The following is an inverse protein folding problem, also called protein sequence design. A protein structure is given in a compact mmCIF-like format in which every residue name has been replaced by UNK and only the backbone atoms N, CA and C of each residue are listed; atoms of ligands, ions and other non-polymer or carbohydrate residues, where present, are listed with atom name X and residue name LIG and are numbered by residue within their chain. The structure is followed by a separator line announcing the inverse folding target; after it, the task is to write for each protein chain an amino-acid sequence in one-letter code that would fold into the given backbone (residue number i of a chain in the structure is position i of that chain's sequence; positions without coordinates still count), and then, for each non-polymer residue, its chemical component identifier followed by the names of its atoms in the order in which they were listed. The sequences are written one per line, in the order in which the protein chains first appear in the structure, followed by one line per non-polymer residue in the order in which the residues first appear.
data_IF_463049712605
#
_entry.id   IF_463049712605
#
_cell.length_a   1.000
_cell.length_b   1.000
_cell.length_c   1.000
_cell.angle_alpha   90.00
_cell.angle_beta   90.00
_cell.angle_gamma   90.00
#
_symmetry.space_group_name_H-M   'P 1'
#
loop_
_entity.id
_entity.type
_entity.pdbx_description
1 polymer ?
#
# COMPACT_ATOMS: atom_id res chain seq x y z
N UNK A 1 12.17 2.14 -16.84
CA UNK A 1 11.67 3.40 -17.99
C UNK A 1 10.57 4.39 -17.41
N UNK A 2 9.41 3.72 -16.49
CA UNK A 2 8.49 4.93 -16.03
C UNK A 2 9.08 6.05 -14.93
N UNK A 3 9.94 5.83 -14.58
CA UNK A 3 10.91 6.65 -13.32
C UNK A 3 11.84 7.10 -13.80
N UNK A 4 12.68 6.71 -15.43
CA UNK A 4 13.52 7.71 -15.70
C UNK A 4 14.88 7.09 -15.03
N UNK A 5 14.83 5.64 -14.25
CA UNK A 5 16.19 5.10 -13.44
C UNK A 5 15.86 3.78 -13.13
N UNK A 6 16.85 3.40 -13.77
CA UNK A 6 17.37 1.39 -13.30
C UNK A 6 16.42 1.50 -12.12
N UNK A 7 15.94 -0.03 -11.81
CA UNK A 7 15.50 -0.77 -11.31
C UNK A 7 15.85 -0.28 -9.96
N UNK A 8 17.56 -0.54 -10.00
CA UNK A 8 18.07 -0.62 -8.85
C UNK A 8 18.70 0.34 -7.92
N UNK A 9 18.11 2.18 -9.24
CA UNK A 9 19.02 3.35 -8.86
C UNK A 9 18.53 3.55 -7.19
N UNK A 10 19.08 3.53 -6.44
CA UNK A 10 18.83 3.86 -5.16
C UNK A 10 17.16 4.97 -4.63
N UNK A 11 17.09 5.97 -5.29
CA UNK A 11 15.63 6.63 -5.11
C UNK A 11 14.68 5.81 -5.49
N UNK A 12 14.94 4.37 -5.55
CA UNK A 12 13.73 3.61 -6.19
C UNK A 12 13.66 2.11 -5.10
N UNK A 13 14.47 2.61 -3.88
CA UNK A 13 14.55 1.57 -2.97
C UNK A 13 13.57 1.72 -2.18
N UNK A 14 12.38 2.67 -1.80
CA UNK A 14 11.63 2.14 -1.35
C UNK A 14 10.08 1.57 -2.32
N UNK A 15 10.10 1.90 -3.86
CA UNK A 15 9.47 0.77 -4.50
C UNK A 15 9.86 -0.64 -4.39
N UNK A 16 11.35 -1.49 -4.33
CA UNK A 16 11.66 -2.18 -3.90
C UNK A 16 11.81 -3.08 -2.81
N UNK A 17 11.21 -2.42 -1.40
CA UNK A 17 10.89 -2.75 -0.15
C UNK A 17 9.13 -2.64 -0.40
N UNK A 18 8.33 -2.23 -1.38
CA UNK A 18 6.93 -2.29 -1.19
C UNK A 18 6.96 -3.68 -2.35
N UNK A 19 7.51 -3.67 -3.04
CA UNK A 19 7.20 -5.19 -3.96
C UNK A 19 8.04 -6.12 -3.47
N UNK A 20 8.88 -5.82 -2.55
CA UNK A 20 9.17 -7.78 -1.70
C UNK A 20 7.97 -8.50 -1.65
N UNK A 21 6.44 -7.77 -1.30
CA UNK A 21 5.42 -8.57 -0.90
C UNK A 21 4.46 -8.17 -1.76
N UNK A 22 4.11 -6.97 -2.25
CA UNK A 22 2.84 -6.39 -3.06
C UNK A 22 3.52 -7.32 -4.52
N UNK A 23 2.18 -7.17 -4.87
CA UNK A 23 2.01 -7.25 -6.82
C UNK A 23 1.88 -6.25 -7.28
N UNK A 24 1.13 -5.03 -6.94
CA UNK A 24 0.42 -4.16 -7.49
C UNK A 24 0.41 -2.95 -6.31
N UNK A 25 1.09 -1.85 -7.09
CA UNK A 25 0.87 -1.09 -6.19
C UNK A 25 -0.01 0.89 -6.92
N UNK A 26 -0.54 1.60 -5.98
CA UNK A 26 -1.07 2.44 -6.67
C UNK A 26 -0.01 4.28 -5.48
N UNK A 27 0.45 4.90 -6.69
CA UNK A 27 1.63 5.78 -6.44
C UNK A 27 1.22 6.83 -6.17
N UNK A 28 0.84 7.69 -5.31
CA UNK A 28 0.37 9.18 -5.71
C UNK A 28 1.89 10.12 -5.19
N UNK A 29 1.95 11.12 -6.42
CA UNK A 29 2.94 12.08 -6.31
C UNK A 29 2.72 13.56 -5.61
N UNK A 30 3.73 13.32 -4.48
CA UNK A 30 3.37 14.70 -3.96
C UNK A 30 4.51 15.86 -4.13
N UNK A 31 4.29 17.01 -3.70
CA UNK A 31 5.15 17.90 -4.00
C UNK A 31 4.94 18.92 -5.40
N UNK A 32 3.43 18.87 -5.53
CA UNK A 32 2.99 19.80 -6.83
C UNK A 32 3.95 20.94 -7.08
N UNK A 33 3.98 21.66 -6.02
CA UNK A 33 4.57 23.24 -5.93
C UNK A 33 5.63 23.21 -6.50
N UNK A 34 6.52 22.30 -6.76
CA UNK A 34 8.27 22.57 -7.53
C UNK A 34 8.27 23.02 -8.17
N UNK A 35 9.18 23.72 -8.65
CA UNK A 35 9.83 24.07 -10.12
C UNK A 35 9.70 22.95 -11.14
N UNK A 36 9.59 23.26 -12.57
CA UNK A 36 10.02 21.96 -13.56
C UNK A 36 11.23 22.74 -14.39
N UNK A 37 12.06 21.86 -14.25
CA UNK A 37 13.12 21.86 -15.43
C UNK A 37 12.73 22.64 -16.62
N UNK A 38 13.69 23.15 -17.51
CA UNK A 38 13.52 23.83 -18.89
C UNK A 38 14.74 23.83 -19.44
N UNK A 39 14.71 23.69 -20.28
CA UNK A 39 15.75 24.07 -21.60
C UNK A 39 15.19 24.65 -23.04
N UNK A 40 15.96 25.45 -23.85
CA UNK A 40 15.10 25.76 -25.34
C UNK A 40 14.48 25.17 -26.28
N UNK A 41 14.20 23.95 -25.75
CA UNK A 41 13.75 22.71 -26.44
C UNK A 41 12.13 22.47 -25.67
N UNK A 42 12.37 22.73 -24.65
CA UNK A 42 11.07 22.32 -23.60
C UNK A 42 11.31 22.15 -22.25
N UNK A 43 9.79 21.66 -21.61
CA UNK A 43 10.06 22.17 -20.22
C UNK A 43 10.04 20.56 -20.07
N UNK A 44 10.26 19.95 -18.51
CA UNK A 44 10.21 18.83 -17.58
C UNK A 44 8.55 18.61 -17.55
N UNK A 45 8.09 17.42 -17.80
CA UNK A 45 6.88 17.48 -17.73
C UNK A 45 6.25 17.30 -16.15
N UNK A 46 7.00 17.08 -15.53
CA UNK A 46 6.52 17.20 -13.78
C UNK A 46 7.94 18.33 -12.91
N UNK A 47 7.43 18.67 -12.05
CA UNK A 47 8.44 19.44 -11.40
C UNK A 47 9.52 18.82 -10.10
N UNK A 48 10.43 19.19 -9.78
CA UNK A 48 11.31 18.21 -9.16
C UNK A 48 12.72 18.40 -9.69
N UNK A 49 13.61 17.59 -9.11
CA UNK A 49 14.61 17.56 -9.17
C UNK A 49 15.74 16.76 -10.44
N UNK A 50 14.84 15.24 -10.17
CA UNK A 50 15.09 15.18 -11.59
C UNK A 50 14.63 15.45 -12.85
N UNK A 51 14.17 16.78 -13.00
CA UNK A 51 14.10 17.35 -14.81
C UNK A 51 15.15 17.76 -14.38
N UNK A 52 16.05 18.21 -13.44
CA UNK A 52 17.51 18.66 -14.09
C UNK A 52 18.62 17.62 -14.74
N UNK A 53 18.20 16.36 -14.51
CA UNK A 53 19.00 15.04 -15.06
C UNK A 53 18.37 15.05 -16.61
N UNK A 54 17.06 15.85 -17.21
CA UNK A 54 17.04 15.51 -17.99
C UNK A 54 17.88 16.45 -18.82
N UNK A 55 18.46 14.97 -20.47
CA UNK A 55 19.05 16.22 -21.47
C UNK A 55 18.68 15.44 -22.87
N UNK A 56 18.54 16.54 -24.02
CA UNK A 56 17.80 16.58 -24.88
C UNK A 56 19.12 16.49 -26.06
N UNK A 57 19.56 15.63 -27.00
CA UNK A 57 20.20 15.65 -28.08
C UNK A 57 19.77 15.39 -29.45
N UNK A 58 20.06 16.15 -30.07
CA UNK A 58 19.77 16.22 -31.18
C UNK A 58 20.60 16.07 -32.60
N UNK A 59 19.97 15.16 -33.07
CA UNK A 59 20.90 14.80 -34.34
C UNK A 59 20.47 15.10 -35.98
N UNK A 60 21.16 15.45 -36.52
CA UNK A 60 20.72 15.57 -38.34
C UNK A 60 20.96 14.24 -38.57
N UNK A 61 19.54 13.87 -39.38
CA UNK A 61 19.47 12.80 -40.09
C UNK A 61 19.36 12.76 -41.51
N UNK A 62 19.59 12.39 -42.51
CA UNK A 62 19.47 12.23 -43.67
C UNK A 62 18.54 13.01 -44.38
N UNK A 63 17.00 12.98 -43.71
CA UNK A 63 15.83 13.43 -43.81
C UNK A 63 15.11 14.23 -43.03
N UNK A 64 15.91 14.65 -42.17
CA UNK A 64 15.68 15.00 -40.57
C UNK A 64 16.13 15.32 -39.65
N UNK A 65 15.75 14.86 -38.34
CA UNK A 65 16.20 15.35 -36.99
C UNK A 65 16.09 13.69 -35.95
N UNK A 66 16.79 13.46 -35.39
CA UNK A 66 16.90 12.41 -34.19
C UNK A 66 16.74 12.90 -33.31
N UNK A 67 15.72 12.71 -32.14
CA UNK A 67 15.83 13.53 -31.28
C UNK A 67 15.41 12.85 -29.87
N UNK A 68 16.49 12.47 -29.02
CA UNK A 68 16.70 11.45 -28.10
C UNK A 68 16.05 12.28 -26.70
N UNK A 69 15.62 11.69 -25.81
CA UNK A 69 15.38 12.32 -24.61
C UNK A 69 16.23 11.04 -23.73
N UNK A 70 17.24 11.65 -22.72
CA UNK A 70 17.84 11.48 -21.88
C UNK A 70 17.48 11.24 -20.34
N UNK A 71 17.30 10.85 -19.26
CA UNK A 71 17.33 10.47 -17.74
C UNK A 71 18.23 10.24 -17.15
N UNK A 72 19.54 11.19 -16.46
CA UNK A 72 20.55 10.52 -15.54
C UNK A 72 21.23 9.38 -16.82
N UNK A 73 21.34 10.44 -18.17
CA UNK A 73 22.66 9.14 -19.05
C UNK A 73 21.89 8.14 -19.65
N UNK A 74 20.25 7.99 -19.10
CA UNK A 74 19.36 6.35 -19.85
C UNK A 74 18.37 6.89 -20.60
N UNK A 75 18.79 6.94 -22.38
CA UNK A 75 17.74 6.77 -23.10
C UNK A 75 16.33 6.49 -22.84
N UNK A 76 15.28 7.03 -22.56
CA UNK A 76 13.69 6.90 -22.27
C UNK A 76 12.78 6.91 -23.37
N UNK A 77 13.36 7.86 -24.21
CA UNK A 77 12.36 8.24 -25.97
C UNK A 77 13.42 8.35 -26.40
N UNK A 78 13.22 8.28 -27.90
CA UNK A 78 14.05 8.38 -29.29
C UNK A 78 12.68 8.89 -30.03
N UNK A 79 12.80 9.80 -31.36
CA UNK A 79 12.36 10.28 -31.89
C UNK A 79 12.89 10.43 -33.71
N UNK A 80 12.45 10.31 -34.65
CA UNK A 80 12.80 10.71 -36.13
C UNK A 80 11.75 11.75 -36.63
N UNK A 81 11.94 12.72 -36.58
CA UNK A 81 10.67 13.86 -37.40
C UNK A 81 11.38 14.71 -38.35
N UNK A 82 10.66 15.43 -39.26
CA UNK A 82 11.29 16.60 -40.18
C UNK A 82 11.29 17.46 -39.90
N UNK A 83 10.62 17.83 -38.64
CA UNK A 83 10.81 19.59 -37.54
C UNK A 83 10.39 19.24 -36.00
N UNK A 84 10.23 20.28 -35.40
CA UNK A 84 9.59 20.74 -34.41
C UNK A 84 8.16 19.86 -34.47
N UNK A 85 7.15 20.53 -35.07
CA UNK A 85 5.65 20.23 -35.17
C UNK A 85 5.43 18.41 -35.40
N UNK A 86 6.14 17.65 -35.76
CA UNK A 86 5.94 16.87 -35.87
C UNK A 86 6.58 15.68 -34.33
N UNK A 87 7.69 16.63 -33.44
CA UNK A 87 8.23 16.11 -32.19
C UNK A 87 6.76 15.95 -31.32
N UNK A 88 6.53 14.77 -30.70
CA UNK A 88 5.41 14.45 -29.62
C UNK A 88 6.26 14.22 -28.62
N UNK A 89 5.01 15.11 -27.30
CA UNK A 89 5.51 15.20 -26.38
C UNK A 89 5.61 14.12 -25.59
N UNK A 90 6.68 13.43 -24.88
CA UNK A 90 6.85 12.13 -24.15
C UNK A 90 6.60 12.14 -22.24
N UNK A 91 7.01 10.97 -22.08
CA UNK A 91 6.71 10.75 -20.11
C UNK A 91 7.29 11.99 -19.87
N UNK A 92 8.31 12.22 -20.27
CA UNK A 92 9.48 13.20 -19.23
C UNK A 92 8.84 14.75 -19.79
N UNK A 93 9.11 14.99 -21.19
CA UNK A 93 9.02 16.22 -21.59
C UNK A 93 8.16 16.62 -22.25
N UNK A 94 7.68 18.09 -22.50
CA UNK A 94 6.53 18.72 -22.67
C UNK A 94 7.62 19.82 -23.84
N UNK A 95 7.45 19.69 -25.19
CA UNK A 95 8.31 20.22 -26.17
C UNK A 95 7.76 21.47 -26.24
N UNK A 96 8.38 22.66 -27.06
CA UNK A 96 8.25 23.73 -27.29
C UNK A 96 7.86 23.91 -28.61
N UNK A 97 6.48 24.04 -28.84
CA UNK A 97 7.08 24.24 -30.78
C UNK A 97 6.73 25.15 -31.71
N UNK A 98 7.68 26.48 -30.47
CA UNK A 98 7.66 27.59 -31.15
C UNK A 98 9.13 27.61 -31.75
N UNK A 99 9.89 26.41 -31.19
CA UNK A 99 11.60 26.12 -31.55
C UNK A 99 12.02 25.86 -32.84
N UNK A 100 12.94 25.80 -33.23
CA UNK A 100 13.56 25.56 -34.28
C UNK A 100 14.51 24.31 -33.66
N UNK A 101 14.46 23.17 -34.82
CA UNK A 101 15.45 22.10 -34.18
C UNK A 101 16.88 22.29 -34.48
N UNK A 102 17.86 22.32 -33.98
CA UNK A 102 19.34 22.52 -34.54
C UNK A 102 19.99 21.39 -33.66
N UNK A 103 20.56 20.62 -34.46
CA UNK A 103 21.73 19.92 -33.84
C UNK A 103 22.49 20.10 -32.86
N UNK A 104 22.46 19.20 -31.56
CA UNK A 104 23.22 19.50 -30.58
C UNK A 104 23.63 18.32 -29.75
N UNK A 105 25.00 18.14 -29.43
CA UNK A 105 25.57 17.74 -28.34
C UNK A 105 24.78 17.15 -26.96
N UNK A 106 24.16 17.33 -26.69
CA UNK A 106 23.42 17.77 -25.06
C UNK A 106 23.05 18.85 -24.62
N UNK A 107 21.53 18.91 -24.67
CA UNK A 107 21.28 20.34 -23.46
C UNK A 107 20.32 19.82 -22.69
N UNK A 108 20.85 19.87 -21.32
CA UNK A 108 20.45 19.73 -20.06
C UNK A 108 19.70 20.79 -19.43
N UNK A 109 18.53 19.86 -19.14
CA UNK A 109 17.65 20.94 -18.19
C UNK A 109 18.08 21.24 -17.17
N UNK A 110 17.54 22.77 -16.93
CA UNK A 110 17.84 23.44 -15.55
C UNK A 110 16.59 24.08 -14.80
N UNK A 111 16.76 24.41 -13.63
CA UNK A 111 15.76 24.87 -12.63
C UNK A 111 14.69 24.48 -12.19
N UNK A 112 15.07 23.16 -12.29
CA UNK A 112 13.62 22.02 -11.50
C UNK A 112 13.98 22.44 -10.42
N UNK A 113 13.31 22.11 -9.35
CA UNK A 113 13.29 22.30 -7.64
C UNK A 113 11.89 21.00 -7.30
N UNK A 114 12.57 20.57 -6.17
CA UNK A 114 11.05 19.55 -5.35
C UNK A 114 10.35 20.59 -4.74
N UNK A 115 9.07 20.22 -4.43
CA UNK A 115 8.13 21.30 -4.01
C UNK A 115 8.00 20.10 -2.66
N UNK A 116 7.53 21.50 -1.07
CA UNK A 116 7.15 20.60 0.15
C UNK A 116 5.71 20.21 -0.13
N UNK A 117 5.97 18.46 0.50
CA UNK A 117 4.70 18.12 0.38
C UNK A 117 3.77 19.06 1.47
N UNK A 118 2.31 19.40 1.05
CA UNK A 118 1.30 19.73 2.19
C UNK A 118 0.57 18.99 2.61
N UNK A 119 -0.56 19.17 3.69
CA UNK A 119 -1.37 18.63 3.97
C UNK A 119 -2.54 18.60 2.82
N UNK A 120 -2.72 19.65 2.50
CA UNK A 120 -3.62 19.89 0.79
C UNK A 120 -3.00 18.39 0.17
N UNK A 121 -2.06 18.09 -0.19
CA UNK A 121 -2.10 16.84 -1.13
C UNK A 121 -1.82 15.80 -0.60
N UNK A 122 -1.83 15.57 0.81
CA UNK A 122 -1.93 14.16 1.33
C UNK A 122 -3.86 14.04 1.37
N UNK A 123 -4.09 15.19 1.47
CA UNK A 123 -5.53 14.80 1.69
C UNK A 123 -6.60 14.65 0.53
N UNK A 124 -5.62 15.19 -0.72
CA UNK A 124 -6.11 14.88 -2.29
C UNK A 124 -5.82 13.48 -2.38
N UNK A 125 -4.48 13.22 -2.28
CA UNK A 125 -4.50 11.29 -2.18
C UNK A 125 -5.34 10.11 -1.25
N UNK A 126 -5.96 11.06 -0.35
CA UNK A 126 -6.59 10.13 0.50
C UNK A 126 -7.72 10.57 -0.46
N UNK A 127 -8.64 11.17 -0.70
CA UNK A 127 -9.68 11.63 -1.79
C UNK A 127 -9.57 10.40 -2.77
N UNK A 128 -8.56 10.71 -3.91
CA UNK A 128 -7.92 9.93 -5.03
C UNK A 128 -8.35 8.45 -4.81
N UNK A 129 -7.70 8.14 -3.18
CA UNK A 129 -7.53 6.54 -3.14
C UNK A 129 -9.02 6.25 -2.87
N UNK A 130 -10.17 6.58 -2.59
CA UNK A 130 -11.40 6.25 -1.95
C UNK A 130 -11.81 5.55 -3.79
N UNK A 131 -11.15 5.95 -5.00
CA UNK A 131 -11.85 5.41 -6.24
C UNK A 131 -11.31 3.56 -6.83
N UNK A 132 -10.24 2.96 -5.77
CA UNK A 132 -9.53 2.24 -5.83
C UNK A 132 -9.61 1.45 -4.50
N UNK A 133 -9.45 -0.16 -5.23
CA UNK A 133 -9.48 -0.99 -3.74
C UNK A 133 -7.65 -1.44 -3.88
N UNK A 134 -7.57 -1.54 -2.46
CA UNK A 134 -6.01 -1.91 -1.50
C UNK A 134 -6.35 -2.70 -0.59
N UNK A 135 -5.20 -3.28 -0.04
CA UNK A 135 -5.27 -4.08 0.84
C UNK A 135 -4.64 -3.15 1.93
N UNK A 136 -3.22 -2.46 1.66
CA UNK A 136 -2.93 -1.54 2.64
C UNK A 136 -2.67 -0.13 1.97
N UNK A 137 -2.24 0.82 2.81
CA UNK A 137 -2.13 1.95 2.48
C UNK A 137 -1.23 2.37 3.51
N UNK A 138 0.57 2.87 2.81
CA UNK A 138 1.45 3.28 3.30
C UNK A 138 1.67 5.05 3.55
N UNK A 139 2.02 5.18 4.35
CA UNK A 139 2.40 7.02 4.43
C UNK A 139 4.27 7.02 5.02
N UNK A 140 4.56 7.37 4.04
CA UNK A 140 6.01 7.99 4.85
C UNK A 140 6.25 8.81 5.61
N UNK A 141 5.50 9.30 6.06
CA UNK A 141 5.72 10.74 6.67
C UNK A 141 5.82 10.68 8.09
N UNK A 142 6.91 11.57 8.68
CA UNK A 142 6.94 11.57 10.42
C UNK A 142 6.45 12.51 10.82
N UNK A 143 5.47 13.58 10.18
CA UNK A 143 4.51 14.05 10.57
C UNK A 143 3.27 13.84 10.94
N UNK A 144 3.07 13.92 12.39
CA UNK A 144 2.02 13.76 13.25
C UNK A 144 0.56 14.13 12.98
N UNK A 145 0.61 15.38 12.24
CA UNK A 145 -0.61 15.98 11.66
C UNK A 145 -1.05 15.15 10.60
N UNK A 146 -0.42 14.74 9.68
CA UNK A 146 -0.10 14.16 8.71
C UNK A 146 -0.66 12.66 8.80
N UNK A 147 -0.07 11.76 9.73
CA UNK A 147 -0.35 10.47 10.25
C UNK A 147 -1.59 10.64 10.84
N UNK A 148 -1.96 11.56 11.52
CA UNK A 148 -3.74 11.64 12.62
C UNK A 148 -4.47 12.08 11.24
N UNK A 149 -4.69 12.13 10.20
CA UNK A 149 -5.29 12.97 9.10
C UNK A 149 -5.38 11.37 8.38
N UNK A 150 -4.59 10.10 7.98
CA UNK A 150 -4.55 9.05 7.48
C UNK A 150 -5.04 8.09 8.24
N UNK A 151 -5.31 7.85 9.54
CA UNK A 151 -5.74 7.47 10.80
C UNK A 151 -7.10 7.67 10.56
N UNK A 152 -7.77 8.94 10.99
CA UNK A 152 -8.93 9.33 10.39
C UNK A 152 -9.85 8.95 9.63
N UNK A 153 -8.79 9.23 8.11
CA UNK A 153 -9.45 8.39 6.94
C UNK A 153 -9.76 7.19 7.07
N UNK A 154 -8.30 6.73 7.27
CA UNK A 154 -8.81 4.87 7.32
C UNK A 154 -10.04 4.56 8.39
N UNK A 155 -9.90 5.21 9.80
CA UNK A 155 -11.49 4.75 10.59
C UNK A 155 -12.88 4.59 10.13
N UNK A 156 -12.92 6.18 8.82
CA UNK A 156 -14.27 6.92 8.41
C UNK A 156 -14.24 5.86 7.45
N UNK A 157 -13.19 4.88 6.79
CA UNK A 157 -13.98 4.55 5.27
C UNK A 157 -14.04 2.92 6.03
N UNK A 158 -13.15 2.46 6.84
CA UNK A 158 -13.74 1.08 7.68
C UNK A 158 -15.32 0.83 8.33
N UNK A 159 -15.33 1.83 9.03
CA UNK A 159 -16.46 2.15 10.27
C UNK A 159 -18.16 2.91 9.13
N UNK A 160 -17.57 3.95 8.13
CA UNK A 160 -18.83 4.32 7.87
C UNK A 160 -19.08 4.32 6.26
N UNK A 161 -18.03 3.96 5.89
CA UNK A 161 -18.18 3.77 4.08
C UNK A 161 -18.07 1.94 3.64
N UNK A 162 -17.35 1.29 4.87
CA UNK A 162 -17.60 -0.42 4.99
C UNK A 162 -16.12 -1.05 4.23
N UNK A 163 -15.02 0.33 3.56
CA UNK A 163 -13.91 -0.13 2.77
C UNK A 163 -13.10 -1.23 4.06
N UNK A 164 -12.59 -1.71 3.51
CA UNK A 164 -11.53 -2.42 4.25
C UNK A 164 -10.62 -2.71 3.40
N UNK A 165 -9.54 -2.32 4.60
CA UNK A 165 -7.94 -1.86 4.65
C UNK A 165 -6.86 -1.63 5.57
N UNK A 166 -5.69 -2.21 5.95
CA UNK A 166 -5.17 -1.37 6.65
C UNK A 166 -4.17 -0.27 6.57
N UNK A 167 -3.41 0.92 7.68
CA UNK A 167 -2.73 1.71 7.39
C UNK A 167 -1.31 1.48 8.04
N UNK A 168 -0.37 1.62 7.30
CA UNK A 168 0.85 1.36 7.74
C UNK A 168 1.70 2.76 7.97
N UNK A 169 1.55 3.13 9.15
CA UNK A 169 2.57 4.48 9.60
C UNK A 169 4.33 3.92 10.77
N UNK A 170 4.82 5.40 10.31
CA UNK A 170 5.93 5.36 11.48
C UNK A 170 5.54 5.66 12.67
N UNK A 171 5.58 5.16 13.76
CA UNK A 171 5.98 5.23 15.29
C UNK A 171 4.69 6.33 15.49
N UNK A 172 3.09 5.64 14.97
CA UNK A 172 2.31 6.76 15.42
C UNK A 172 1.83 6.00 16.58
N UNK A 173 0.98 6.79 17.06
CA UNK A 173 1.01 6.34 18.99
C UNK A 173 -0.83 6.79 19.08
N UNK A 174 -1.44 7.10 17.94
CA UNK A 174 -2.64 8.09 18.62
C UNK A 174 -3.79 6.86 18.41
N UNK A 175 -3.44 5.76 17.45
CA UNK A 175 -5.23 4.45 17.00
C UNK A 175 -5.24 3.87 18.17
N UNK A 176 -4.84 2.95 18.55
CA UNK A 176 -5.70 2.23 19.54
C UNK A 176 -6.60 1.26 18.47
N UNK A 177 -6.12 1.25 17.36
CA UNK A 177 -7.62 0.55 16.33
C UNK A 177 -6.63 -0.35 15.69
N UNK A 178 -7.49 -1.49 14.92
CA UNK A 178 -7.47 -2.43 14.53
C UNK A 178 -6.59 -2.32 12.96
N UNK A 179 -7.56 -1.31 12.18
CA UNK A 179 -7.26 -0.95 11.37
C UNK A 179 -5.87 -0.41 11.20
N UNK A 180 -4.99 -0.10 11.52
CA UNK A 180 -3.52 0.61 12.01
C UNK A 180 -2.64 -0.35 12.39
N UNK A 181 -1.59 -0.20 11.64
CA UNK A 181 -0.21 -0.30 11.98
C UNK A 181 0.76 0.59 11.86
N UNK A 182 1.34 0.14 13.68
CA UNK A 182 2.44 0.89 13.65
C UNK A 182 4.25 0.54 13.84
N UNK A 183 4.41 1.21 12.51
CA UNK A 183 6.00 0.62 12.83
C UNK A 183 7.29 0.67 13.48
N UNK A 184 8.04 0.33 14.12
CA UNK A 184 8.59 1.19 15.56
C UNK A 184 9.93 1.44 15.13
N UNK A 185 10.96 0.26 14.47
CA UNK A 185 12.00 0.38 14.32
C UNK A 185 12.58 1.73 12.64
N UNK A 186 14.05 2.13 13.08
CA UNK A 186 14.21 3.21 12.21
C UNK A 186 15.25 2.26 11.23
N UNK A 187 15.23 2.96 10.09
CA UNK A 187 15.89 2.71 9.32
C UNK A 187 16.94 3.76 8.34
N UNK A 188 18.36 3.24 8.23
CA UNK A 188 19.06 4.50 8.53
C UNK A 188 19.45 5.24 6.93
N UNK A 189 19.12 6.42 7.31
CA UNK A 189 18.96 6.78 5.84
C UNK A 189 17.56 7.41 5.53
N UNK A 190 16.68 6.74 5.78
CA UNK A 190 15.23 7.18 5.72
C UNK A 190 14.39 6.37 7.03
N UNK A 191 14.29 7.34 8.24
CA UNK A 191 13.59 6.97 9.24
C UNK A 191 12.45 6.03 9.07
N UNK A 192 11.31 6.17 8.26
CA UNK A 192 10.60 5.66 7.80
C UNK A 192 9.84 4.43 6.81
N UNK A 193 10.98 4.48 6.20
CA UNK A 193 11.60 3.27 5.03
C UNK A 193 11.04 2.28 5.39
N UNK A 194 10.61 1.27 6.34
CA UNK A 194 10.38 0.12 6.79
C UNK A 194 8.75 0.43 6.42
N UNK A 195 8.34 1.40 6.87
CA UNK A 195 6.54 1.46 5.86
C UNK A 195 6.26 0.73 4.30
N UNK A 196 7.09 0.86 3.84
CA UNK A 196 6.98 0.38 2.41
C UNK A 196 7.07 -1.11 2.38
N UNK A 197 8.39 -1.28 2.89
CA UNK A 197 8.07 -3.45 3.27
C UNK A 197 7.04 -3.78 3.66
N UNK A 198 6.71 -3.36 5.07
CA UNK A 198 5.60 -3.45 5.71
C UNK A 198 4.47 -3.86 5.45
N UNK A 199 4.06 -2.54 4.81
CA UNK A 199 2.58 -2.43 3.45
C UNK A 199 2.75 -3.59 2.28
N UNK A 200 4.07 -3.60 1.73
CA UNK A 200 4.30 -4.74 0.77
C UNK A 200 3.72 -5.63 1.23
N UNK A 201 4.40 -6.64 2.41
CA UNK A 201 4.08 -7.39 3.09
C UNK A 201 2.91 -7.75 3.96
N UNK A 202 2.28 -7.27 4.15
CA UNK A 202 0.78 -7.35 4.24
C UNK A 202 -0.06 -7.11 3.80
N UNK A 203 -0.15 -6.36 2.31
CA UNK A 203 -0.47 -6.48 1.21
C UNK A 203 -0.61 -7.86 0.39
N UNK A 204 0.58 -8.33 0.62
CA UNK A 204 1.55 -9.77 0.07
C UNK A 204 0.41 -11.40 1.06
N UNK A 205 0.38 -11.31 2.00
CA UNK A 205 0.39 -11.88 3.01
C UNK A 205 -0.91 -12.26 2.60
N UNK A 206 -0.86 -14.07 2.85
CA UNK A 206 -1.98 -14.75 2.61
C UNK A 206 -2.81 -14.74 3.79
N UNK A 207 -3.93 -14.75 3.94
CA UNK A 207 -4.76 -15.10 4.96
C UNK A 207 -5.00 -15.78 6.15
N UNK A 208 -4.46 -17.00 5.79
CA UNK A 208 -3.97 -18.55 6.46
C UNK A 208 -2.64 -18.14 7.05
N UNK A 209 -2.08 -16.77 6.98
CA UNK A 209 -0.78 -16.66 7.43
C UNK A 209 -0.89 -15.60 8.14
N UNK A 210 0.83 -15.60 8.88
CA UNK A 210 0.87 -14.32 9.96
C UNK A 210 2.36 -13.63 9.05
N UNK A 211 2.72 -12.67 9.36
CA UNK A 211 4.37 -12.03 9.06
C UNK A 211 4.78 -12.11 10.51
N UNK A 212 4.42 -12.57 11.33
CA UNK A 212 5.17 -13.36 12.79
C UNK A 212 6.29 -14.06 12.79
N UNK A 213 7.70 -13.75 12.97
CA UNK A 213 9.22 -14.15 12.73
C UNK A 213 9.45 -14.21 11.11
N UNK A 214 8.72 -13.64 10.40
CA UNK A 214 8.94 -13.40 8.93
C UNK A 214 10.37 -13.05 9.30
N UNK A 215 11.25 -13.04 8.28
CA UNK A 215 12.78 -12.54 8.05
C UNK A 215 12.46 -11.23 7.10
N UNK A 216 13.06 -10.70 7.40
CA UNK A 216 13.03 -9.41 6.79
C UNK A 216 14.02 -9.56 5.43
N UNK A 217 13.72 -9.17 3.68
CA UNK A 217 14.09 -9.68 2.98
C UNK A 217 14.61 -8.16 1.96
N UNK A 218 14.85 -6.91 2.50
CA UNK A 218 14.31 -6.15 2.09
C UNK A 218 15.93 -5.34 2.24
N UNK A 219 16.64 -4.18 1.69
CA UNK A 219 17.58 -3.58 1.47
C UNK A 219 18.18 -2.65 2.04
N UNK A 220 17.18 -2.45 3.08
CA UNK A 220 17.35 -1.26 4.49
C UNK A 220 18.53 -1.66 5.64
N UNK A 221 19.38 -0.97 5.84
CA UNK A 221 19.96 -1.07 7.56
C UNK A 221 18.68 -0.39 9.09
N UNK A 222 18.60 -1.30 9.47
CA UNK A 222 17.54 -1.46 10.25
C UNK A 222 18.57 -1.10 12.15
N UNK A 223 18.03 -0.32 12.80
CA UNK A 223 18.24 -0.39 13.96
C UNK A 223 17.26 -1.63 14.86
N UNK A 224 17.75 -2.20 15.26
CA UNK A 224 17.56 -3.25 16.26
C UNK A 224 17.59 -3.77 17.41
N UNK A 225 18.64 -2.46 18.22
CA UNK A 225 19.02 -2.79 18.85
C UNK A 225 18.63 -2.73 20.63
N UNK A 226 17.41 -3.63 20.63
CA UNK A 226 16.45 -3.21 21.62
C UNK A 226 16.58 -4.45 22.87
N UNK A 227 16.84 -4.16 23.52
CA UNK A 227 16.55 -5.10 25.01
C UNK A 227 15.06 -6.05 24.84
N UNK A 228 15.33 -7.14 25.39
CA UNK A 228 14.22 -8.43 25.41
C UNK A 228 12.85 -7.72 26.47
N UNK A 229 13.44 -6.66 27.42
CA UNK A 229 12.36 -6.42 28.28
C UNK A 229 11.80 -5.24 27.21
N UNK A 230 12.08 -4.18 26.51
CA UNK A 230 11.88 -3.27 25.39
C UNK A 230 11.21 -3.80 24.23
N UNK A 231 11.42 -4.71 23.82
CA UNK A 231 10.79 -5.29 22.74
C UNK A 231 9.00 -6.12 23.50
N UNK A 232 9.06 -6.68 24.76
CA UNK A 232 8.05 -6.76 25.23
C UNK A 232 6.95 -5.84 25.67
N UNK A 233 7.82 -4.73 26.19
CA UNK A 233 6.91 -3.29 26.39
C UNK A 233 6.40 -2.93 25.37
N UNK A 234 6.92 -2.73 23.74
CA UNK A 234 6.57 -2.14 22.77
C UNK A 234 5.45 -2.83 21.93
N UNK A 235 6.35 -4.04 21.74
CA UNK A 235 4.91 -5.78 21.54
C UNK A 235 3.49 -5.07 22.61
N UNK A 236 3.43 -5.44 23.55
CA UNK A 236 2.55 -5.15 24.10
C UNK A 236 1.47 -3.59 24.30
N UNK A 237 2.76 -2.40 23.57
CA UNK A 237 2.20 -1.17 23.03
C UNK A 237 1.30 -1.38 21.74
N UNK A 238 1.25 -2.52 21.12
CA UNK A 238 0.59 -2.44 20.09
C UNK A 238 1.80 -2.09 18.87
N UNK A 239 2.74 -2.36 18.70
CA UNK A 239 3.99 -1.46 18.23
C UNK A 239 4.00 -2.78 16.68
N UNK A 240 4.78 -2.49 15.89
CA UNK A 240 5.24 -3.73 14.66
C UNK A 240 6.23 -3.61 14.61
N UNK A 241 7.14 -4.13 14.43
CA UNK A 241 8.63 -4.04 15.16
C UNK A 241 9.51 -5.17 15.06
N UNK A 242 10.84 -5.15 14.40
CA UNK A 242 12.21 -6.32 14.37
C UNK A 242 12.69 -6.47 15.59
N UNK A 243 13.46 -7.71 15.30
CA UNK A 243 14.24 -7.91 16.46
C UNK A 243 15.48 -8.66 15.55
N UNK A 244 17.10 -8.56 15.67
CA UNK A 244 17.71 -9.70 15.47
C UNK A 244 18.87 -8.87 14.54
N UNK A 245 20.39 -9.51 14.42
CA UNK A 245 21.30 -8.42 13.91
C UNK A 245 22.11 -8.81 12.85
N UNK A 246 21.96 -10.43 12.65
CA UNK A 246 21.85 -10.83 11.18
C UNK A 246 21.51 -11.90 10.57
N UNK A 247 19.93 -12.16 11.26
CA UNK A 247 18.65 -12.32 10.20
C UNK A 247 17.28 -11.76 11.13
N UNK A 248 17.02 -10.43 10.58
CA UNK A 248 16.29 -9.67 10.86
C UNK A 248 14.58 -9.88 11.05
N UNK A 249 14.15 -10.26 11.80
CA UNK A 249 12.50 -11.05 11.80
C UNK A 249 11.36 -9.89 12.43
N UNK A 250 10.34 -10.04 12.35
CA UNK A 250 9.46 -9.57 12.65
C UNK A 250 9.00 -10.16 14.23
N UNK A 251 8.97 -9.47 15.07
CA UNK A 251 8.45 -9.88 16.38
C UNK A 251 7.14 -10.46 16.73
N UNK A 252 5.93 -9.73 16.56
CA UNK A 252 4.62 -10.52 15.62
C UNK A 252 4.00 -9.38 15.62
N UNK A 253 3.27 -10.07 14.53
CA UNK A 253 2.24 -9.74 13.24
C UNK A 253 0.89 -8.70 14.47
N UNK A 254 1.30 -7.54 14.72
CA UNK A 254 -0.10 -6.89 15.45
C UNK A 254 -0.03 -5.54 15.04
N UNK A 255 -1.23 -4.91 15.27
CA UNK A 255 -1.75 -3.20 14.72
C UNK A 255 -1.67 -2.73 16.66
N UNK A 256 -2.01 -1.57 16.32
CA UNK A 256 -2.18 -0.72 17.08
C UNK A 256 -3.40 -0.92 18.38
N UNK A 257 -4.49 -1.95 18.08
CA UNK A 257 -5.58 -2.03 19.08
C UNK A 257 -5.00 -2.49 20.41
N UNK A 258 -4.91 -1.97 21.95
CA UNK A 258 -4.17 -2.62 23.16
C UNK A 258 -5.44 -2.28 24.33
N UNK A 259 -6.36 -1.60 23.50
CA UNK A 259 -7.80 -1.73 24.23
C UNK A 259 -8.53 -2.43 24.18
N UNK A 260 -8.94 -3.72 24.51
CA UNK A 260 -9.90 -4.62 24.72
C UNK A 260 -11.11 -4.65 25.06
N UNK A 261 -12.19 -4.87 24.62
CA UNK A 261 -13.56 -5.07 24.76
C UNK A 261 -14.60 -5.97 24.79
N UNK A 262 -15.57 -6.21 25.24
CA UNK A 262 -16.44 -7.60 25.01
C UNK A 262 -16.64 -7.97 23.09
N UNK A 263 -16.61 -6.62 22.47
CA UNK A 263 -16.47 -6.88 21.24
C UNK A 263 -15.61 -7.17 20.50
N UNK A 264 -14.47 -6.71 21.32
CA UNK A 264 -12.89 -6.44 20.54
C UNK A 264 -12.26 -6.97 21.11
N UNK A 265 -11.83 -8.50 20.94
CA UNK A 265 -10.98 -9.41 22.50
C UNK A 265 -9.72 -8.92 21.32
N UNK A 266 -8.91 -9.77 22.18
CA UNK A 266 -7.00 -9.45 21.78
C UNK A 266 -6.93 -10.21 20.60
N UNK A 267 -7.72 -11.05 19.84
CA UNK A 267 -7.45 -11.88 18.68
C UNK A 267 -8.06 -10.56 17.47
N UNK A 268 -8.01 -9.59 17.94
CA UNK A 268 -8.69 -8.19 17.16
C UNK A 268 -7.39 -7.44 16.65
N UNK A 269 -6.30 -7.65 18.24
CA UNK A 269 -4.98 -6.87 17.87
C UNK A 269 -4.02 -7.68 16.56
N UNK A 270 -4.54 -8.86 16.67
CA UNK A 270 -3.61 -9.72 15.37
C UNK A 270 -3.58 -9.24 13.95
N UNK A 271 -2.98 -8.97 13.33
CA UNK A 271 -3.33 -8.74 11.80
C UNK A 271 -3.66 -9.71 10.96
N UNK A 272 -3.36 -10.88 11.25
CA UNK A 272 -3.74 -12.46 10.46
C UNK A 272 -5.36 -12.30 10.32
N UNK A 273 -5.88 -11.95 11.84
CA UNK A 273 -7.57 -12.02 12.07
C UNK A 273 -7.85 -11.18 11.04
N UNK A 274 -7.59 -9.61 11.62
CA UNK A 274 -7.82 -8.79 10.59
C UNK A 274 -8.39 -8.81 9.37
N UNK A 275 -7.38 -9.55 8.47
CA UNK A 275 -7.17 -9.93 7.24
C UNK A 275 -8.32 -11.00 6.95
N UNK A 276 -8.46 -11.87 8.01
CA UNK A 276 -9.58 -12.71 7.33
C UNK A 276 -10.59 -11.82 7.40
N UNK A 277 -10.98 -11.00 8.42
CA UNK A 277 -12.43 -10.38 8.56
C UNK A 277 -12.64 -9.22 7.79
N UNK A 278 -11.17 -8.58 6.79
CA UNK A 278 -11.29 -7.91 5.95
C UNK A 278 -11.45 -8.36 4.67
N UNK A 279 -10.71 -9.81 4.76
CA UNK A 279 -11.23 -10.71 3.47
C UNK A 279 -12.41 -10.72 3.28
N UNK A 280 -13.43 -11.53 4.26
CA UNK A 280 -14.92 -12.11 4.21
C UNK A 280 -15.59 -10.62 4.36
N UNK A 281 -15.20 -9.28 4.35
CA UNK A 281 -16.13 -8.31 4.54
C UNK A 281 -16.19 -7.83 2.88
N UNK A 282 -14.71 -7.97 1.94
CA UNK A 282 -14.40 -7.55 0.90
C UNK A 282 -14.98 -8.61 0.02
N UNK A 283 -15.38 -10.30 0.19
CA UNK A 283 -15.73 -10.92 -0.58
C UNK A 283 -17.09 -11.20 -0.99
N UNK A 284 -17.67 -10.68 0.65
CA UNK A 284 -19.15 -11.13 0.54
C UNK A 284 -19.58 -9.43 -0.51
N UNK A 285 -19.04 -8.36 0.54
CA UNK A 285 -19.40 -7.37 -0.54
C UNK A 285 -19.27 -7.51 -2.13
N UNK A 286 -18.55 -7.89 -2.90
CA UNK A 286 -18.25 -7.83 -4.08
C UNK A 286 -18.76 -9.04 -4.91
N UNK A 287 -19.51 -10.04 -3.97
CA UNK A 287 -20.40 -11.09 -4.23
C UNK A 287 -21.90 -10.69 -4.19
N UNK A 288 -22.24 -9.73 -3.24
CA UNK A 288 -23.61 -9.06 -3.12
C UNK A 288 -23.62 -8.11 -4.21
N UNK A 289 -22.55 -7.41 -4.51
CA UNK A 289 -22.52 -6.26 -5.40
C UNK A 289 -23.13 -6.71 -7.29
N UNK A 290 -21.87 -8.28 -7.51
CA UNK A 290 -22.16 -8.62 -8.78
C UNK A 290 -22.69 -9.77 -9.11
N UNK A 291 -23.37 -10.21 -7.80
CA UNK A 291 -24.64 -11.21 -7.88
C UNK A 291 -26.13 -10.62 -8.23
N UNK A 292 -26.34 -9.87 -6.68
CA UNK A 292 -27.71 -9.90 -5.72
C UNK A 292 -27.86 -8.68 -5.93
N UNK A 293 -26.74 -7.46 -5.66
CA UNK A 293 -27.95 -6.08 -6.29
C UNK A 293 -28.59 -5.59 -7.37
N UNK A 294 -30.05 -5.70 -7.16
CA UNK A 294 -30.65 -4.85 -8.31
C UNK A 294 -30.81 -6.35 -9.23
N UNK A 295 -30.50 -7.46 -8.82
CA UNK A 295 -30.36 -8.66 -9.62
C UNK A 295 -31.82 -9.92 -9.19
N UNK A 296 -31.37 -10.23 -8.30
CA UNK A 296 -32.40 -11.09 -7.48
C UNK A 296 -33.35 -10.60 -6.71
N UNK A 297 -34.43 -10.76 -6.73
CA UNK A 297 -35.42 -10.72 -5.77
C UNK A 297 -35.16 -11.03 -4.32
N UNK A 298 -35.77 -9.98 -3.53
CA UNK A 298 -35.44 -10.16 -2.01
C UNK A 298 -36.81 -10.95 -1.38
N UNK A 299 -36.79 -12.13 -1.85
CA UNK A 299 -37.49 -13.17 -1.08
C UNK A 299 -37.10 -14.48 -0.45
N UNK A 300 -37.59 -15.72 -0.53
CA UNK A 300 -37.46 -16.69 0.51
C UNK A 300 -36.13 -17.36 -0.28
N UNK A 301 -36.40 -18.00 -1.52
CA UNK A 301 -35.77 -18.23 -2.12
C UNK A 301 -34.10 -17.55 -2.86
N UNK A 302 -34.41 -16.31 -3.05
CA UNK A 302 -32.82 -15.36 -3.09
C UNK A 302 -32.05 -15.10 -1.81
N UNK A 303 -33.34 -15.07 -0.69
CA UNK A 303 -32.01 -15.34 0.48
C UNK A 303 -31.48 -16.71 0.92
N UNK A 304 -31.99 -17.15 0.46
CA UNK A 304 -31.43 -18.20 0.55
C UNK A 304 -29.97 -19.16 -0.33
N UNK A 305 -30.07 -18.25 -1.90
CA UNK A 305 -29.20 -18.23 -2.82
C UNK A 305 -28.12 -17.20 -1.99
N UNK A 306 -28.41 -16.37 -1.50
CA UNK A 306 -27.33 -15.60 -1.28
C UNK A 306 -26.59 -16.39 1.08
N UNK A 307 -27.55 -16.85 1.08
CA UNK A 307 -26.96 -17.76 2.10
C UNK A 307 -25.39 -19.25 1.78
N UNK A 308 -26.43 -19.65 0.54
CA UNK A 308 -25.88 -20.83 0.27
C UNK A 308 -24.15 -20.42 -0.44
N UNK A 309 -24.10 -18.96 -1.05
CA UNK A 309 -23.23 -18.51 -1.46
C UNK A 309 -22.35 -18.19 -0.42
N UNK A 310 -22.73 -17.62 0.64
CA UNK A 310 -21.64 -17.16 1.94
C UNK A 310 -21.29 -18.63 2.67
N UNK A 311 -22.00 -19.28 2.76
CA UNK A 311 -21.81 -20.79 3.50
C UNK A 311 -20.59 -21.20 2.32
N UNK A 312 -20.85 -21.52 0.80
CA UNK A 312 -19.56 -22.05 0.10
C UNK A 312 -18.63 -21.15 0.32
N UNK A 313 -18.64 -19.81 0.75
CA UNK A 313 -17.39 -18.86 0.58
C UNK A 313 -16.39 -19.05 2.14
N UNK A 314 -17.63 -19.47 3.25
CA UNK A 314 -16.57 -20.13 4.19
C UNK A 314 -16.04 -21.19 4.42
N UNK A 315 -16.36 -22.27 3.02
CA UNK A 315 -15.94 -23.69 3.71
C UNK A 315 -14.56 -23.81 2.75
N UNK A 316 -14.48 -22.85 1.70
CA UNK A 316 -13.00 -22.42 1.36
C UNK A 316 -11.78 -21.97 2.28
N UNK A 317 -12.52 -21.00 3.27
CA UNK A 317 -11.75 -20.36 3.82
C UNK A 317 -11.27 -21.26 5.14
N UNK A 318 -12.22 -22.34 5.29
CA UNK A 318 -12.07 -23.49 6.13
C UNK A 318 -10.73 -24.47 5.51
N UNK A 319 -11.05 -24.87 4.45
CA UNK A 319 -10.15 -25.74 3.34
C UNK A 319 -8.82 -25.07 3.65
N UNK A 320 -8.71 -23.52 3.46
CA UNK A 320 -7.69 -23.13 3.12
C UNK A 320 -7.04 -23.04 5.05
N UNK A 321 -7.85 -23.41 6.12
CA UNK A 321 -7.31 -23.33 7.17
C UNK A 321 -7.09 -21.48 7.94
N UNK A 322 -7.94 -20.42 6.90
CA UNK A 322 -8.15 -19.65 7.32
C UNK A 322 -8.92 -18.97 8.79
N UNK A 323 -10.14 -19.81 8.70
CA UNK A 323 -11.22 -20.37 9.70
C UNK A 323 -11.08 -21.67 10.31
N UNK A 324 -11.83 -22.00 10.92
CA UNK A 324 -11.79 -23.24 11.82
C UNK A 324 -13.36 -23.74 12.73
N UNK A 325 -13.43 -24.92 12.62
CA UNK A 325 -15.06 -25.74 13.25
C UNK A 325 -16.44 -24.29 12.48
N UNK A 326 -16.34 -24.19 10.98
CA UNK A 326 -17.61 -23.78 10.71
C UNK A 326 -18.59 -24.35 10.58
N UNK A 327 -19.66 -24.05 11.01
CA UNK A 327 -21.03 -24.43 11.16
C UNK A 327 -22.26 -23.55 10.07
N UNK A 328 -22.59 -24.27 8.94
CA UNK A 328 -23.56 -23.15 8.20
C UNK A 328 -24.49 -22.85 8.80
N UNK A 329 -24.82 -22.95 10.23
CA UNK A 329 -25.79 -22.51 10.87
C UNK A 329 -25.24 -21.39 11.30
N UNK A 330 -24.65 -21.21 11.53
CA UNK A 330 -23.66 -19.53 11.96
C UNK A 330 -23.86 -18.62 11.48
N UNK A 331 -24.28 -18.67 9.92
CA UNK A 331 -24.90 -17.91 9.04
C UNK A 331 -26.54 -17.43 8.58
N UNK A 332 -27.06 -16.49 8.95
CA UNK A 332 -28.25 -16.39 9.19
C UNK A 332 -28.89 -15.06 8.03
N UNK A 333 -29.16 -15.46 6.66
CA UNK A 333 -29.98 -14.39 5.75
C UNK A 333 -31.15 -13.87 5.82
N UNK A 334 -31.29 -12.88 6.69
CA UNK A 334 -32.89 -12.36 6.80
C UNK A 334 -33.59 -11.11 6.14
N UNK A 335 -34.82 -11.02 5.79
CA UNK A 335 -35.07 -9.46 5.19
C UNK A 335 -34.92 -8.88 6.54
N UNK A 336 -34.40 -7.77 6.03
CA UNK A 336 -34.16 -5.95 6.80
C UNK A 336 -35.46 -5.32 6.77
N UNK A 337 -34.96 -4.36 7.14
CA UNK A 337 -36.33 -3.71 7.83
C UNK A 337 -37.19 -2.81 6.68
N UNK A 338 -36.56 -2.92 5.21
CA UNK A 338 -37.27 -2.38 4.37
C UNK A 338 -37.09 -3.33 3.10
N UNK A 339 -37.95 -3.78 1.95
CA UNK A 339 -38.67 -4.65 1.11
C UNK A 339 -37.19 -4.87 0.05
N UNK A 340 -36.51 -3.93 0.27
CA UNK A 340 -35.02 -4.06 -0.93
C UNK A 340 -33.64 -4.57 0.24
N UNK A 341 -33.67 -4.23 1.83
CA UNK A 341 -32.58 -4.95 2.36
C UNK A 341 -32.91 -5.86 2.66
N UNK A 342 -31.53 -6.95 3.01
CA UNK A 342 -31.30 -8.39 3.70
C UNK A 342 -30.14 -7.54 4.91
N UNK A 343 -30.72 -8.64 5.95
CA UNK A 343 -29.47 -8.58 6.99
C UNK A 343 -29.08 -9.97 6.94
N UNK A 344 -27.82 -9.66 7.03
CA UNK A 344 -26.71 -10.98 7.26
C UNK A 344 -26.21 -10.93 8.62
N UNK A 345 -26.33 -12.04 9.55
CA UNK A 345 -25.49 -12.29 10.38
C UNK A 345 -24.74 -13.69 10.69
N UNK A 346 -23.15 -13.51 10.56
CA UNK A 346 -22.24 -14.05 10.25
C UNK A 346 -21.13 -14.52 11.55
N UNK A 347 -21.20 -15.60 11.80
CA UNK A 347 -20.45 -15.79 12.87
C UNK A 347 -18.69 -16.68 12.65
N UNK A 348 -17.68 -16.18 12.38
CA UNK A 348 -16.40 -17.20 12.12
C UNK A 348 -15.51 -17.26 12.96
N UNK A 349 -14.78 -18.43 13.06
CA UNK A 349 -13.67 -18.40 14.05
C UNK A 349 -12.29 -18.50 13.59
N UNK A 350 -11.57 -16.85 12.99
CA UNK A 350 -9.98 -16.76 12.62
C UNK A 350 -9.42 -18.19 13.48
N UNK A 351 -8.37 -18.41 12.41
CA UNK A 351 -6.97 -19.13 12.89
C UNK A 351 -5.57 -18.31 12.92
N UNK A 352 -5.57 -17.96 14.00
CA UNK A 352 -4.22 -18.22 14.19
C UNK A 352 -3.04 -18.51 14.30
N UNK A 353 -1.78 -18.01 13.67
CA UNK A 353 -0.85 -18.61 13.86
C UNK A 353 -0.28 -19.21 15.41
N UNK A 354 0.65 -20.22 15.04
CA UNK A 354 1.56 -20.47 16.46
C UNK A 354 2.68 -19.36 17.00
N UNK A 355 2.29 -18.73 17.70
CA UNK A 355 3.58 -17.54 18.10
C UNK A 355 4.03 -18.05 19.79
N UNK A 356 3.16 -19.13 20.54
CA UNK A 356 4.25 -19.37 21.86
C UNK A 356 4.13 -20.67 21.81
N UNK A 357 5.77 -21.08 22.76
CA UNK A 357 5.45 -23.10 23.03
C UNK A 357 5.74 -22.65 24.56
N UNK A 358 5.16 -23.28 25.49
CA UNK A 358 5.00 -23.97 26.63
C UNK A 358 5.59 -25.27 26.65
N UNK A 359 6.61 -25.73 27.22
CA UNK A 359 7.05 -27.14 27.15
C UNK A 359 7.70 -27.48 28.30
N UNK A 360 6.93 -28.75 28.90
CA UNK A 360 7.41 -29.36 30.29
C UNK A 360 8.15 -30.48 29.77
N UNK A 361 9.55 -30.74 30.33
CA UNK A 361 10.02 -32.19 30.20
C UNK A 361 10.36 -32.81 31.78
N UNK A 362 9.59 -33.38 31.75
CA UNK A 362 9.72 -34.58 33.05
C UNK A 362 11.21 -35.94 32.95
N UNK A 363 11.91 -36.24 33.55
CA UNK A 363 12.73 -36.80 33.46
C UNK A 363 12.54 -37.85 34.46
N UNK A 364 11.92 -39.19 34.14
CA UNK A 364 11.88 -40.65 34.10
C UNK A 364 13.23 -41.23 34.78
#
# INVERSE_FOLDING_TARGET
RLFGREYTHPDLLPLRELFAGAQVAYLFRLGAEGLRAACSLGTARYPGMLGNEITLIVTQTGAGFGVETLVDGVEVDYQTVADMDELQDNGFVVFDRGETLVPTAGMTMIGGTDGVPTVDEYSRFLDASEGVTFHTMGCLTTDDVVKELFFRHTKRMREEVGVKFQCVLYRYEGADYEGVISVENEAEGTESGLVCWVSGMSAGCAVNRSLTNRQYTGELTVDTAYTKRELEQKRKAGKFLFHGSREMRVVEDVNTLTTFTMDRSEDFSLNQTIRVLDQVATDIGALFANRYLGIIPNDNAGRLSLWSDIVSHHRRLETIRAIENFDPQDVSVQAGEHKRSVVVTDRITPVSAMSQLYMTVVVA
#
